data_IF_491138089165
#
_entry.id   IF_491138089165
#
_cell.length_a   1.000
_cell.length_b   1.000
_cell.length_c   1.000
_cell.angle_alpha   90.00
_cell.angle_beta   90.00
_cell.angle_gamma   90.00
#
_symmetry.space_group_name_H-M   'P 1'
#
loop_
_entity.id
_entity.type
_entity.pdbx_description
1 polymer ?
#
# COMPACT_ATOMS: atom_id res chain seq x y z
N UNK A 1 7.54 -27.41 -4.01
CA UNK A 1 6.54 -26.10 -4.41
C UNK A 1 5.38 -26.22 -4.76
N UNK A 2 4.31 -27.14 -4.24
CA UNK A 2 3.03 -27.24 -3.46
C UNK A 2 3.20 -26.86 -2.03
N UNK A 3 4.04 -27.72 -1.25
CA UNK A 3 3.76 -26.90 0.11
C UNK A 3 4.08 -25.63 0.37
N UNK A 4 5.04 -24.90 -0.70
CA UNK A 4 5.41 -23.39 -0.19
C UNK A 4 4.42 -22.39 -0.76
N UNK A 5 3.83 -22.95 -1.96
CA UNK A 5 2.56 -22.61 -2.20
C UNK A 5 0.88 -21.95 -1.34
N UNK A 6 1.02 -23.25 -0.74
CA UNK A 6 -0.16 -23.78 0.22
C UNK A 6 0.16 -22.68 1.70
N UNK A 7 1.50 -22.01 2.19
CA UNK A 7 1.30 -21.15 2.94
C UNK A 7 1.29 -19.80 2.47
N UNK A 8 1.43 -19.38 1.23
CA UNK A 8 1.07 -18.25 1.00
C UNK A 8 -0.60 -17.94 0.65
N UNK A 9 -0.86 -19.03 0.39
CA UNK A 9 -2.51 -18.82 0.32
C UNK A 9 -3.61 -18.28 1.30
N UNK A 10 -3.79 -18.61 2.92
CA UNK A 10 -3.99 -17.78 3.59
C UNK A 10 -3.33 -16.06 3.87
N UNK A 11 -2.10 -15.91 3.70
CA UNK A 11 -1.67 -14.77 3.69
C UNK A 11 -2.12 -14.02 2.53
N UNK A 12 -2.42 -14.28 1.43
CA UNK A 12 -3.59 -13.55 0.40
C UNK A 12 -4.87 -13.02 0.64
N UNK A 13 -5.33 -14.14 1.53
CA UNK A 13 -7.00 -14.12 2.08
C UNK A 13 -6.81 -13.19 2.70
N UNK A 14 -5.78 -13.06 4.02
CA UNK A 14 -5.86 -12.00 5.32
C UNK A 14 -5.58 -10.93 4.70
N UNK A 15 -4.84 -10.73 4.06
CA UNK A 15 -4.04 -9.29 2.47
C UNK A 15 -5.44 -8.92 2.30
N UNK A 16 -6.25 -9.34 1.44
CA UNK A 16 -7.89 -9.25 0.42
C UNK A 16 -8.58 -8.71 1.62
N UNK A 17 -9.22 -9.80 2.55
CA UNK A 17 -9.73 -9.00 3.77
C UNK A 17 -9.81 -7.69 4.25
N UNK A 18 -7.96 -8.01 5.20
CA UNK A 18 -8.19 -6.53 5.89
C UNK A 18 -8.05 -5.84 4.78
N UNK A 19 -7.49 -5.52 2.99
CA UNK A 19 -7.67 -4.31 2.94
C UNK A 19 -9.09 -4.01 2.04
N UNK A 20 -10.13 -4.53 2.45
CA UNK A 20 -11.22 -3.97 2.29
C UNK A 20 -11.79 -3.18 3.50
N UNK A 21 -11.51 -4.66 4.81
CA UNK A 21 -11.40 -3.61 6.12
C UNK A 21 -10.78 -2.27 6.15
N UNK A 22 -9.42 -2.11 5.52
CA UNK A 22 -8.94 -0.76 5.90
C UNK A 22 -9.79 0.03 5.06
N UNK A 23 -10.06 -0.07 4.19
CA UNK A 23 -10.96 0.94 3.13
C UNK A 23 -11.92 0.97 3.59
N UNK A 24 -13.07 0.55 4.45
CA UNK A 24 -13.81 1.20 5.04
C UNK A 24 -13.88 2.00 6.30
N UNK A 25 -12.36 1.80 6.92
CA UNK A 25 -12.51 1.79 8.43
C UNK A 25 -11.89 3.38 7.79
N UNK A 26 -11.02 3.91 6.48
CA UNK A 26 -10.41 5.17 6.36
C UNK A 26 -11.90 6.26 6.22
N UNK A 27 -13.56 6.11 6.45
CA UNK A 27 -14.59 6.43 6.65
C UNK A 27 -14.26 7.09 8.21
N UNK A 28 -14.11 6.40 9.01
CA UNK A 28 -13.56 6.93 10.69
C UNK A 28 -12.41 7.16 10.96
N UNK A 29 -11.41 6.65 10.23
CA UNK A 29 -9.84 6.92 10.98
C UNK A 29 -9.00 8.01 9.57
N UNK A 30 -8.61 8.67 9.99
CA UNK A 30 -7.58 9.28 9.14
C UNK A 30 -6.72 8.63 7.99
N UNK A 31 -6.84 8.27 6.74
CA UNK A 31 -6.07 7.40 5.68
C UNK A 31 -4.77 7.04 6.41
N UNK A 32 -4.13 8.40 6.27
CA UNK A 32 -2.37 8.33 6.86
C UNK A 32 -2.31 7.99 8.15
N UNK A 33 -3.17 7.66 9.48
CA UNK A 33 -3.07 6.90 10.48
C UNK A 33 -2.73 5.75 9.92
N UNK A 34 -3.78 4.80 9.28
CA UNK A 34 -3.71 3.90 8.87
C UNK A 34 -2.86 2.84 8.38
N UNK A 35 -2.18 3.66 7.63
CA UNK A 35 -0.96 3.33 5.98
C UNK A 35 0.00 3.25 7.32
N UNK A 36 0.47 4.74 8.71
CA UNK A 36 1.47 4.68 9.18
C UNK A 36 1.37 3.00 10.20
N UNK A 37 0.32 2.69 10.39
CA UNK A 37 -0.05 1.82 11.54
C UNK A 37 0.36 0.62 10.36
N UNK A 38 -0.01 0.57 9.44
CA UNK A 38 0.58 -1.02 8.46
C UNK A 38 1.65 -0.79 8.22
N UNK A 39 2.60 0.25 8.09
CA UNK A 39 3.89 0.39 8.05
C UNK A 39 4.25 -0.17 9.48
N UNK A 40 4.03 0.29 10.49
CA UNK A 40 4.67 -0.63 11.75
C UNK A 40 4.33 -1.61 11.85
N UNK A 41 3.22 -2.48 11.57
CA UNK A 41 3.64 -3.95 11.91
C UNK A 41 4.00 -4.73 10.58
N UNK A 42 4.08 -4.05 9.20
CA UNK A 42 5.55 -4.34 8.57
C UNK A 42 6.50 -4.57 8.93
N UNK A 43 7.14 -3.63 9.38
CA UNK A 43 8.87 -3.03 10.14
C UNK A 43 8.53 -3.92 11.10
N UNK A 44 7.83 -4.11 11.63
CA UNK A 44 7.61 -5.30 13.19
C UNK A 44 7.95 -6.31 12.35
N UNK A 45 7.28 -6.84 11.22
CA UNK A 45 7.18 -8.19 10.78
C UNK A 45 8.67 -8.42 10.04
N UNK A 46 9.30 -7.51 9.65
CA UNK A 46 10.89 -7.59 9.36
C UNK A 46 11.47 -8.12 10.07
N UNK A 47 11.39 -7.17 11.34
CA UNK A 47 12.19 -7.54 12.27
C UNK A 47 12.53 -8.93 12.81
N UNK A 48 11.40 -9.46 13.39
CA UNK A 48 10.73 -10.46 13.93
C UNK A 48 11.57 -11.39 12.77
N UNK A 49 11.29 -11.85 11.55
CA UNK A 49 11.89 -12.91 11.02
C UNK A 49 13.49 -12.34 10.34
N UNK A 50 14.14 -11.32 10.85
CA UNK A 50 15.46 -11.44 10.70
C UNK A 50 15.88 -11.59 12.13
N UNK A 51 15.13 -12.51 12.93
CA UNK A 51 15.46 -13.38 13.98
C UNK A 51 15.41 -14.86 13.59
N UNK A 52 15.19 -15.10 12.73
CA UNK A 52 15.16 -16.44 11.65
C UNK A 52 16.60 -17.49 12.15
N UNK A 53 16.10 -18.60 12.51
CA UNK A 53 17.69 -19.62 12.94
C UNK A 53 17.00 -21.25 12.12
N UNK A 54 17.99 -21.47 12.01
CA UNK A 54 17.58 -23.21 11.03
C UNK A 54 16.50 -24.04 11.85
N UNK A 55 16.55 -23.61 13.28
CA UNK A 55 15.38 -24.37 14.00
C UNK A 55 13.81 -23.79 14.23
N UNK A 56 13.84 -22.52 13.62
CA UNK A 56 12.67 -21.84 13.77
C UNK A 56 11.39 -22.59 13.19
N UNK A 57 10.58 -22.79 14.34
CA UNK A 57 9.43 -23.46 14.42
C UNK A 57 8.58 -22.98 13.38
N UNK A 58 7.93 -24.06 12.97
CA UNK A 58 7.12 -23.97 11.72
C UNK A 58 5.59 -22.67 11.72
N UNK A 59 5.15 -22.93 13.15
CA UNK A 59 3.97 -22.00 13.87
C UNK A 59 4.22 -20.62 13.62
N UNK A 60 5.53 -20.31 13.69
CA UNK A 60 6.34 -19.02 13.83
C UNK A 60 6.69 -18.68 12.43
N UNK A 61 7.36 -18.96 11.71
CA UNK A 61 7.30 -18.60 10.41
C UNK A 61 5.70 -18.36 9.60
N UNK A 62 5.36 -18.97 9.86
CA UNK A 62 3.57 -18.34 9.91
C UNK A 62 2.72 -17.21 10.28
N UNK A 63 3.45 -17.53 11.57
CA UNK A 63 2.63 -15.96 12.36
C UNK A 63 3.17 -14.68 11.90
N UNK A 64 4.54 -14.86 11.60
CA UNK A 64 5.26 -13.84 10.84
C UNK A 64 4.84 -13.22 9.65
N UNK A 65 4.63 -14.17 8.73
CA UNK A 65 3.73 -14.16 7.30
C UNK A 65 2.26 -13.75 7.58
N UNK A 66 1.29 -13.81 8.92
CA UNK A 66 0.18 -13.65 8.49
C UNK A 66 0.69 -12.27 9.37
N UNK A 67 1.40 -11.39 10.29
CA UNK A 67 1.48 -10.47 10.47
C UNK A 67 1.93 -9.63 9.37
N UNK A 68 3.09 -9.72 8.66
CA UNK A 68 2.99 -9.25 7.20
C UNK A 68 2.06 -9.15 6.18
N UNK A 69 0.69 -10.07 6.00
CA UNK A 69 -0.22 -9.88 5.57
C UNK A 69 -1.24 -8.70 6.05
N UNK A 70 -1.32 -8.64 6.86
CA UNK A 70 -1.85 -7.60 7.97
C UNK A 70 -1.71 -6.42 7.58
N UNK A 71 -0.26 -6.01 7.73
CA UNK A 71 0.36 -4.96 7.44
C UNK A 71 0.39 -4.53 6.09
N UNK A 72 0.48 -5.48 5.46
CA UNK A 72 0.40 -5.03 3.66
C UNK A 72 -1.41 -4.24 3.26
N UNK A 73 -2.38 -5.20 4.02
CA UNK A 73 -3.82 -5.12 3.86
C UNK A 73 -3.85 -3.38 4.62
N UNK A 74 -3.60 -3.23 5.41
CA UNK A 74 -3.89 -2.06 6.15
C UNK A 74 -3.36 -0.95 5.72
N UNK A 75 -1.94 -1.02 4.88
CA UNK A 75 -1.27 -0.41 4.48
C UNK A 75 -1.67 0.45 3.05
N UNK A 76 -2.14 -0.72 2.10
CA UNK A 76 -2.58 -0.49 0.59
C UNK A 76 -3.75 -0.01 0.15
N UNK A 77 -4.83 -0.30 0.54
CA UNK A 77 -6.12 0.34 0.39
C UNK A 77 -6.15 1.73 1.14
N UNK A 78 -5.64 2.02 2.31
CA UNK A 78 -5.76 3.79 2.46
C UNK A 78 -4.84 4.76 1.54
N UNK A 79 -3.34 4.40 1.03
CA UNK A 79 -2.45 4.83 0.72
C UNK A 79 -3.23 4.87 -0.71
N UNK A 80 -4.10 4.04 -1.57
CA UNK A 80 -4.75 4.05 -2.91
C UNK A 80 -5.31 5.64 -2.99
N UNK A 81 -6.28 5.32 -2.11
CA UNK A 81 -7.22 6.30 -1.52
C UNK A 81 -6.95 7.89 -1.72
N UNK A 82 -6.13 7.59 -0.88
CA UNK A 82 -5.04 9.17 -0.47
C UNK A 82 -4.62 9.29 -2.49
N UNK A 83 -3.77 8.30 -2.52
CA UNK A 83 -3.27 9.23 -4.27
C UNK A 83 -4.41 9.59 -4.86
N UNK A 84 -5.96 8.88 -5.34
CA UNK A 84 -7.05 9.16 -5.71
C UNK A 84 -7.91 10.43 -5.36
N UNK A 85 -8.03 10.47 -3.79
CA UNK A 85 -8.96 11.65 -3.61
C UNK A 85 -8.77 12.39 -4.27
N UNK A 86 -7.91 13.69 -4.92
CA UNK A 86 -8.16 14.60 -5.48
C UNK A 86 -8.39 14.86 -6.80
N UNK A 87 -8.35 13.69 -7.50
CA UNK A 87 -8.21 13.51 -9.15
C UNK A 87 -10.11 13.62 -9.91
N UNK A 88 -9.96 13.88 -11.06
CA UNK A 88 -11.02 14.57 -11.54
C UNK A 88 -11.37 12.68 -12.22
N UNK A 89 -12.83 12.27 -12.11
CA UNK A 89 -13.14 11.09 -12.86
C UNK A 89 -12.51 10.38 -14.20
N UNK A 90 -12.23 10.94 -15.15
CA UNK A 90 -11.45 11.29 -16.01
C UNK A 90 -9.76 11.15 -16.21
N UNK A 91 -9.34 11.29 -15.03
CA UNK A 91 -8.17 11.27 -14.77
C UNK A 91 -7.42 10.24 -13.49
N UNK A 92 -8.36 10.22 -13.26
CA UNK A 92 -8.28 8.35 -12.29
C UNK A 92 -7.79 7.01 -13.00
N UNK A 93 -8.44 7.14 -14.27
CA UNK A 93 -7.79 5.81 -15.10
C UNK A 93 -6.09 6.25 -14.73
N UNK A 94 -5.96 7.38 -15.69
CA UNK A 94 -4.44 7.54 -16.34
C UNK A 94 -3.69 7.75 -14.82
N UNK A 95 -3.83 7.87 -14.00
CA UNK A 95 -3.35 8.41 -12.73
C UNK A 95 -3.47 6.78 -11.87
N UNK A 96 -4.20 6.08 -12.13
CA UNK A 96 -3.89 4.75 -11.65
C UNK A 96 -2.91 3.77 -12.43
N UNK A 97 -3.24 3.87 -13.64
CA UNK A 97 -2.15 3.25 -14.62
C UNK A 97 -0.40 3.91 -14.15
N UNK A 98 -0.67 5.15 -13.84
CA UNK A 98 0.93 5.74 -13.77
C UNK A 98 1.16 5.48 -12.48
N UNK A 99 0.76 5.28 -11.07
CA UNK A 99 0.25 4.45 -9.93
C UNK A 99 1.02 2.90 -9.76
N UNK A 100 0.24 2.26 -10.86
CA UNK A 100 0.88 0.76 -11.22
C UNK A 100 2.35 0.65 -11.63
N UNK A 101 2.66 1.37 -12.82
CA UNK A 101 3.90 1.40 -12.93
C UNK A 101 5.24 1.92 -12.56
N UNK A 102 4.16 2.61 -11.17
CA UNK A 102 5.52 3.27 -10.37
C UNK A 102 6.44 1.63 -9.53
N UNK A 103 4.79 1.84 -8.80
CA UNK A 103 5.37 0.43 -8.17
C UNK A 103 6.01 -1.03 -8.65
N UNK A 104 5.59 -0.96 -9.68
CA UNK A 104 6.11 -2.21 -10.35
C UNK A 104 7.57 -1.59 -10.79
N UNK A 105 7.72 -0.84 -10.88
CA UNK A 105 9.42 0.07 -11.38
C UNK A 105 10.10 -0.31 -9.25
N UNK A 106 9.41 0.69 -8.75
CA UNK A 106 10.29 0.61 -7.29
C UNK A 106 10.24 -1.06 -6.91
N UNK A 107 9.65 -1.66 -7.37
CA UNK A 107 9.52 -3.23 -6.58
C UNK A 107 10.65 -4.27 -7.18
N UNK A 108 10.78 -3.73 -8.56
CA UNK A 108 11.96 -4.47 -9.38
C UNK A 108 13.04 -3.71 -9.23
N UNK A 109 13.81 -2.44 -8.67
CA UNK A 109 14.55 -2.19 -8.14
C UNK A 109 14.71 -2.49 -6.30
N UNK A 110 13.55 -2.52 -5.95
CA UNK A 110 13.75 -3.43 -4.61
C UNK A 110 14.13 -4.78 -4.28
N UNK A 111 13.64 -5.32 -5.32
CA UNK A 111 14.30 -7.17 -5.41
C UNK A 111 15.67 -7.05 -6.12
N UNK A 112 16.08 -5.95 -6.78
CA UNK A 112 17.68 -5.75 -7.14
C UNK A 112 18.31 -5.60 -5.93
N UNK A 113 18.30 -4.74 -5.14
CA UNK A 113 18.98 -3.86 -4.53
C UNK A 113 19.10 -4.92 -2.95
N UNK A 114 17.88 -5.86 -2.67
CA UNK A 114 17.58 -6.86 -1.53
C UNK A 114 18.43 -8.00 -2.43
N UNK A 115 18.42 -8.73 -3.81
CA UNK A 115 19.53 -9.58 -3.97
C UNK A 115 21.42 -9.22 -4.27
N UNK A 116 21.16 -7.91 -4.12
CA UNK A 116 22.58 -7.33 -4.25
C UNK A 116 23.09 -7.60 -2.47
N UNK A 117 22.42 -7.06 -1.48
CA UNK A 117 22.74 -6.79 -0.28
C UNK A 117 22.63 -8.37 0.36
N UNK A 118 21.79 -9.29 -0.25
CA UNK A 118 21.94 -10.55 0.22
C UNK A 118 23.12 -11.37 0.17
N UNK A 119 23.51 -11.89 -1.75
CA UNK A 119 24.68 -11.73 -2.23
C UNK A 119 25.64 -11.22 -1.27
N UNK A 120 25.96 -10.00 -0.92
CA UNK A 120 26.92 -9.24 -0.43
C UNK A 120 27.30 -10.14 1.19
N UNK A 121 26.46 -9.87 1.41
CA UNK A 121 26.19 -10.56 3.07
C UNK A 121 26.44 -12.09 3.14
N UNK A 122 25.78 -13.16 1.95
CA UNK A 122 26.12 -14.63 2.17
C UNK A 122 27.77 -14.36 1.62
N UNK A 123 28.38 -14.07 0.72
CA UNK A 123 29.76 -13.56 0.70
C UNK A 123 30.72 -13.18 1.79
N UNK A 124 30.31 -12.54 2.62
CA UNK A 124 30.86 -12.05 3.86
C UNK A 124 30.91 -13.03 4.67
N UNK A 125 30.02 -13.49 4.80
CA UNK A 125 29.60 -14.46 6.24
C UNK A 125 30.60 -15.92 5.55
N UNK A 126 30.62 -16.09 4.51
CA UNK A 126 31.45 -17.39 4.09
C UNK A 126 32.92 -17.48 3.94
N UNK A 127 32.99 -16.00 3.80
CA UNK A 127 34.59 -15.82 4.02
C UNK A 127 35.10 -15.63 5.16
N UNK A 128 34.71 -15.10 6.72
CA UNK A 128 35.21 -15.27 7.46
C UNK A 128 34.59 -16.24 8.83
N UNK A 129 33.24 -16.97 8.45
CA UNK A 129 32.22 -18.00 9.54
C UNK A 129 33.03 -19.14 8.84
N UNK A 130 33.94 -19.87 9.29
CA UNK A 130 33.71 -21.59 8.75
C UNK A 130 32.02 -22.46 9.65
N UNK A 131 31.29 -21.95 8.95
CA UNK A 131 29.52 -22.58 9.02
C UNK A 131 29.51 -23.19 7.96
N UNK A 132 28.55 -24.08 8.20
CA UNK A 132 28.08 -24.69 7.02
C UNK A 132 27.23 -23.66 5.85
N UNK A 133 26.95 -23.84 4.89
CA UNK A 133 26.60 -23.17 3.74
C UNK A 133 24.83 -22.64 3.99
N UNK A 134 24.17 -23.80 4.64
CA UNK A 134 22.63 -23.65 5.01
C UNK A 134 22.60 -22.30 6.25
N UNK A 135 23.83 -22.42 7.04
CA UNK A 135 23.98 -21.56 8.06
C UNK A 135 23.86 -19.98 7.33
N UNK A 136 24.94 -19.86 6.28
CA UNK A 136 25.56 -18.54 5.76
C UNK A 136 24.76 -18.32 4.96
N UNK A 137 24.07 -18.99 4.66
CA UNK A 137 22.42 -18.62 3.98
C UNK A 137 21.33 -17.71 4.92
N UNK A 138 20.99 -18.77 5.30
CA UNK A 138 20.30 -17.99 6.53
C UNK A 138 20.61 -16.95 7.01
N UNK A 139 21.56 -16.29 7.60
CA UNK A 139 21.95 -15.42 8.20
C UNK A 139 22.56 -13.72 7.10
N UNK A 140 22.79 -14.76 6.03
CA UNK A 140 23.18 -13.58 4.71
C UNK A 140 21.36 -13.34 4.82
N UNK A 141 20.17 -13.91 4.82
CA UNK A 141 19.08 -13.63 4.71
C UNK A 141 18.74 -13.08 5.68
N UNK A 142 18.88 -13.19 6.93
CA UNK A 142 18.55 -12.46 8.40
C UNK A 142 18.87 -10.69 8.25
N UNK A 143 20.42 -11.20 7.73
CA UNK A 143 20.66 -9.63 7.91
C UNK A 143 19.87 -8.25 6.59
N UNK A 144 19.62 -8.75 5.37
CA UNK A 144 19.00 -8.37 4.67
C UNK A 144 17.96 -8.04 4.88
N UNK A 145 17.07 -8.99 5.71
CA UNK A 145 16.13 -8.31 6.38
C UNK A 145 16.05 -7.54 7.43
N UNK A 146 17.02 -6.99 8.64
CA UNK A 146 17.29 -6.04 9.18
C UNK A 146 16.91 -5.47 8.54
N UNK A 147 18.16 -4.87 7.30
CA UNK A 147 18.05 -3.41 6.13
C UNK A 147 16.92 -3.24 5.82
N UNK A 148 15.87 -3.98 5.39
CA UNK A 148 14.45 -4.07 4.66
C UNK A 148 14.11 -3.37 5.90
N UNK A 149 13.70 -3.95 7.41
CA UNK A 149 13.05 -3.53 8.15
C UNK A 149 13.24 -1.83 8.68
N UNK A 150 14.62 -1.49 8.70
CA UNK A 150 15.05 -0.41 8.74
C UNK A 150 14.43 0.90 7.71
N UNK A 151 14.75 0.10 6.03
CA UNK A 151 14.33 0.92 4.95
C UNK A 151 12.78 1.02 5.34
N UNK A 152 11.67 0.49 5.62
CA UNK A 152 10.37 -0.04 5.99
C UNK A 152 10.63 1.36 7.06
N UNK A 153 10.84 1.43 7.81
CA UNK A 153 10.71 1.89 9.68
C UNK A 153 10.91 3.35 8.85
N UNK A 154 11.96 3.83 7.65
CA UNK A 154 12.27 4.96 6.99
C UNK A 154 11.37 5.48 6.20
N UNK A 155 10.36 5.05 5.59
CA UNK A 155 9.50 4.85 4.77
C UNK A 155 8.36 5.57 5.97
N UNK A 156 8.31 5.50 7.20
CA UNK A 156 7.77 6.58 7.65
C UNK A 156 7.89 7.84 7.65
N UNK A 157 8.99 8.46 7.63
CA UNK A 157 9.59 9.58 7.34
C UNK A 157 8.33 10.42 6.88
N UNK A 158 8.77 10.26 5.66
CA UNK A 158 8.29 11.16 4.37
C UNK A 158 6.49 11.26 4.84
N UNK A 159 6.05 9.91 5.32
CA UNK A 159 4.54 10.28 5.73
C UNK A 159 3.97 11.01 7.29
N UNK A 160 4.93 11.29 8.03
CA UNK A 160 4.75 11.92 9.00
C UNK A 160 5.31 13.65 8.74
N UNK A 161 6.46 13.72 8.12
CA UNK A 161 6.47 14.83 7.24
C UNK A 161 4.52 15.33 6.40
N UNK A 162 4.53 14.41 5.97
CA UNK A 162 3.03 14.79 5.22
C UNK A 162 2.06 15.22 6.09
N UNK A 163 1.87 14.36 7.48
CA UNK A 163 0.85 14.39 8.78
C UNK A 163 1.40 16.28 8.92
N UNK A 164 2.63 16.18 9.52
CA UNK A 164 2.92 17.67 9.70
C UNK A 164 2.48 19.03 8.87
N UNK A 165 2.60 18.94 7.86
CA UNK A 165 2.29 19.74 6.93
C UNK A 165 0.46 20.00 6.87
N UNK A 166 0.13 18.81 6.74
CA UNK A 166 -1.41 19.17 6.69
C UNK A 166 -2.26 19.41 8.07
N UNK A 167 -2.03 20.47 8.64
CA UNK A 167 -2.85 20.81 9.76
C UNK A 167 -4.19 20.80 9.21
N UNK A 168 -5.20 19.91 10.23
CA UNK A 168 -6.06 19.69 9.72
C UNK A 168 -6.83 20.95 9.24
N UNK A 169 -7.55 20.81 8.02
CA UNK A 169 -8.49 21.67 7.07
C UNK A 169 -9.69 20.47 7.89
N UNK A 170 -10.57 21.36 8.59
CA UNK A 170 -11.89 20.71 9.23
C UNK A 170 -12.50 20.75 8.41
N UNK A 171 -12.84 19.28 7.82
CA UNK A 171 -14.06 19.41 6.60
C UNK A 171 -15.29 19.57 7.62
N UNK A 172 -15.78 20.94 7.15
CA UNK A 172 -16.46 21.55 6.65
C UNK A 172 -17.75 20.49 5.38
N UNK A 173 -18.10 19.52 5.58
CA UNK A 173 -19.58 19.35 5.05
C UNK A 173 -20.39 20.38 4.83
N UNK A 174 -19.73 21.41 4.00
CA UNK A 174 -21.16 21.92 3.58
C UNK A 174 -22.05 20.93 2.80
N UNK A 175 -23.01 20.50 3.77
CA UNK A 175 -24.26 19.90 2.95
C UNK A 175 -24.67 20.29 1.47
N UNK A 176 -24.75 19.78 0.74
CA UNK A 176 -25.21 19.29 -0.81
C UNK A 176 -26.86 19.97 -0.22
N UNK A 177 -26.76 21.48 -0.43
CA UNK A 177 -28.48 21.34 -0.56
C UNK A 177 -29.05 20.70 -1.43
N UNK A 178 -29.75 19.82 -0.59
CA UNK A 178 -30.84 19.38 -2.14
C UNK A 178 -31.79 20.40 -2.08
N UNK A 179 -31.81 20.35 -4.15
CA UNK A 179 -32.87 21.48 -4.57
C UNK A 179 -34.18 21.22 -4.00
N UNK A 180 -34.78 22.10 -3.68
CA UNK A 180 -36.01 22.26 -3.03
C UNK A 180 -37.26 21.31 -4.30
N UNK A 181 -37.84 20.78 -3.97
CA UNK A 181 -39.21 20.10 -5.22
C UNK A 181 -39.75 21.52 -5.59
N UNK A 182 -39.73 22.39 -5.25
CA UNK A 182 -40.35 23.66 -5.84
C UNK A 182 -40.23 24.73 -7.02
N UNK A 183 -39.17 24.48 -7.56
CA UNK A 183 -38.93 25.70 -8.83
C UNK A 183 -38.31 25.16 -9.70
N UNK A 184 -39.42 23.66 -10.49
CA UNK A 184 -39.47 23.67 -11.66
C UNK A 184 -40.37 24.05 -12.36
N UNK A 185 -41.52 24.81 -11.85
CA UNK A 185 -42.64 25.08 -12.65
C UNK A 185 -42.78 26.49 -13.01
N UNK A 186 -41.44 27.38 -13.34
CA UNK A 186 -42.17 28.65 -14.11
C UNK A 186 -41.02 29.30 -14.46
N UNK A 187 -41.04 28.84 -16.25
CA UNK A 187 -39.70 29.32 -16.95
C UNK A 187 -40.91 29.01 -18.50
N UNK A 188 -41.57 29.72 -18.96
CA UNK A 188 -42.25 30.63 -19.55
C UNK A 188 -42.15 30.00 -21.21
N UNK A 189 -42.85 29.37 -21.65
CA UNK A 189 -43.04 28.93 -23.47
C UNK A 189 -42.49 30.79 -23.71
N UNK A 190 -41.42 30.66 -24.88
CA UNK A 190 -41.22 31.81 -26.29
C UNK A 190 -41.24 30.69 -27.34
N UNK A 191 -41.60 31.36 -28.31
CA UNK A 191 -41.78 30.75 -29.69
C UNK A 191 -41.10 31.52 -30.33
N UNK A 192 -40.56 30.25 -31.48
CA UNK A 192 -40.86 30.97 -32.64
C UNK A 192 -38.76 31.16 -32.94
N UNK A 193 -38.23 30.31 -33.87
CA UNK A 193 -37.70 31.04 -34.98
C UNK A 193 -37.82 30.11 -35.69
N UNK A 194 -38.56 30.40 -36.79
CA UNK A 194 -38.47 29.36 -38.16
C UNK A 194 -36.65 29.42 -39.11
N UNK A 195 -37.12 27.91 -39.35
CA UNK A 195 -35.94 27.85 -40.17
C UNK A 195 -36.57 28.44 -41.56
N UNK A 196 -36.21 29.09 -42.36
CA UNK A 196 -36.22 29.67 -43.51
C UNK A 196 -35.19 28.93 -44.53
N UNK A 197 -35.20 27.95 -45.23
CA UNK A 197 -34.78 27.32 -46.39
C UNK A 197 -35.01 28.43 -47.12
N UNK A 198 -33.97 28.56 -48.04
CA UNK A 198 -33.70 29.16 -49.24
C UNK A 198 -33.27 28.48 -50.37
N UNK A 199 -34.07 28.00 -51.52
CA UNK A 199 -33.82 27.50 -52.58
C UNK A 199 -33.06 28.40 -53.75
N UNK A 200 -31.82 27.97 -53.77
CA UNK A 200 -31.16 27.85 -55.29
C UNK A 200 -29.74 27.14 -55.30
#
# INVERSE_FOLDING_TARGET
ALAAGSMFLPVGVIQGVLSAVSGYLTRYVRPLLLSAAGILVMALSFWLASRFTLHTTHGHILFILYLRGFGMGLTFAPLNLFSLKNLTQQDMAAAAGISNSIKQLAGSIGIALLTVILSARTSYHAAHETISAAQTYVEGVTDALRVVAVITLAALLPLLWVFRKKRPEKSGVKGAATPSPGEAVSGKTDKTTIYRTKPE
#
